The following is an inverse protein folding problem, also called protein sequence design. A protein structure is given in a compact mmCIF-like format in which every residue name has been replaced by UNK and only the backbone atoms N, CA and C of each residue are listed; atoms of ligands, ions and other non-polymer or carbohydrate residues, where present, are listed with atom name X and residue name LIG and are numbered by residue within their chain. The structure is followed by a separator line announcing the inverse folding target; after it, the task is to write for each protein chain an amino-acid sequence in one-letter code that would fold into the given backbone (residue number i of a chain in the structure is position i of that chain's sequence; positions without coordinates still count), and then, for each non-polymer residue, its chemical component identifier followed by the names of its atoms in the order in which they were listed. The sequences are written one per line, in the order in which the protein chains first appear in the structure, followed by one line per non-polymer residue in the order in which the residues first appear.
data_IF_001583563338
#
_entry.id   IF_001583563338
#
_cell.length_a   1.000
_cell.length_b   1.000
_cell.length_c   1.000
_cell.angle_alpha   90.00
_cell.angle_beta   90.00
_cell.angle_gamma   90.00
#
_symmetry.space_group_name_H-M   'P 1'
#
loop_
_entity.id
_entity.type
_entity.pdbx_description
1 polymer ?
#
# COMPACT_ATOMS: atom_id res chain seq x y z
N UNK A 1 -29.52 -2.63 -5.33
CA UNK A 1 -28.62 -1.50 -4.58
C UNK A 1 -27.85 -1.20 -5.07
N UNK A 2 -27.59 -1.77 -6.38
CA UNK A 2 -26.26 -1.21 -6.97
C UNK A 2 -26.18 -1.28 -8.32
N UNK A 3 -26.07 0.05 -9.49
CA UNK A 3 -26.24 0.22 -10.53
C UNK A 3 -25.87 -1.12 -11.96
N UNK A 4 -24.60 -1.55 -11.16
CA UNK A 4 -24.12 -2.17 -11.88
C UNK A 4 -24.40 -3.75 -12.06
N UNK A 5 -24.90 -3.86 -10.79
CA UNK A 5 -25.53 -5.53 -10.82
C UNK A 5 -27.00 -5.11 -11.06
N UNK A 6 -28.20 -4.49 -11.18
CA UNK A 6 -28.67 -3.76 -11.77
C UNK A 6 -28.94 -3.84 -13.53
N UNK A 7 -28.23 -3.50 -14.10
CA UNK A 7 -27.33 -3.16 -15.48
C UNK A 7 -27.23 -4.54 -15.58
N UNK A 8 -26.43 -5.69 -15.37
CA UNK A 8 -25.99 -7.09 -15.41
C UNK A 8 -27.63 -7.43 -15.58
N UNK A 9 -28.42 -7.65 -14.45
CA UNK A 9 -29.88 -8.27 -13.93
C UNK A 9 -30.72 -7.90 -15.62
N UNK A 10 -30.46 -6.59 -16.08
CA UNK A 10 -31.66 -6.52 -16.93
C UNK A 10 -30.75 -7.10 -18.04
N UNK A 11 -29.64 -6.60 -18.54
CA UNK A 11 -29.06 -7.56 -19.55
C UNK A 11 -29.10 -8.68 -19.86
N UNK A 12 -29.27 -9.88 -18.70
CA UNK A 12 -29.49 -11.17 -18.85
C UNK A 12 -30.45 -12.08 -18.28
N UNK A 13 -31.42 -11.07 -18.16
CA UNK A 13 -33.19 -11.41 -17.83
C UNK A 13 -33.23 -11.88 -16.78
N UNK A 14 -32.54 -11.45 -15.53
CA UNK A 14 -32.46 -11.94 -14.54
C UNK A 14 -33.80 -11.30 -13.09
N UNK A 15 -34.34 -11.75 -12.09
CA UNK A 15 -35.43 -11.25 -11.70
C UNK A 15 -34.30 -10.62 -10.82
N UNK A 16 -35.13 -8.72 -10.69
CA UNK A 16 -34.94 -8.18 -9.80
C UNK A 16 -36.40 -8.45 -8.79
N UNK A 17 -35.55 -7.85 -7.58
CA UNK A 17 -36.54 -7.73 -6.52
C UNK A 17 -36.02 -6.62 -5.66
N UNK A 18 -37.09 -5.53 -5.19
CA UNK A 18 -37.31 -5.07 -4.53
C UNK A 18 -36.83 -4.93 -2.79
N UNK A 19 -35.84 -4.29 -2.40
CA UNK A 19 -35.51 -5.09 -0.99
C UNK A 19 -35.46 -3.70 -0.24
N UNK A 20 -35.01 -2.42 -1.21
CA UNK A 20 -35.52 -1.27 0.02
C UNK A 20 -36.46 -0.32 -0.95
N UNK A 21 -36.99 -0.09 0.15
CA UNK A 21 -38.42 0.69 -0.81
C UNK A 21 -38.24 2.05 -0.79
N UNK A 22 -38.92 3.12 -1.95
CA UNK A 22 -38.02 4.76 -1.93
C UNK A 22 -38.34 4.52 -3.39
N UNK A 23 -37.47 3.66 -4.03
CA UNK A 23 -37.34 3.74 -5.75
C UNK A 23 -38.38 2.98 -6.45
N UNK A 24 -38.25 3.29 -8.01
CA UNK A 24 -39.26 2.71 -8.96
C UNK A 24 -38.02 1.86 -9.71
N UNK A 25 -37.38 0.59 -9.15
CA UNK A 25 -36.63 -0.53 -9.64
C UNK A 25 -37.10 -1.17 -11.35
N UNK A 26 -38.37 -0.61 -11.51
CA UNK A 26 -38.25 -1.05 -13.37
C UNK A 26 -37.92 -0.34 -14.01
N UNK A 27 -37.38 0.86 -13.81
CA UNK A 27 -36.54 2.41 -14.06
C UNK A 27 -35.27 1.83 -13.90
N UNK A 28 -34.64 2.09 -12.65
CA UNK A 28 -33.16 2.09 -12.90
C UNK A 28 -32.93 1.57 -11.11
N UNK A 29 -31.64 1.18 -10.85
CA UNK A 29 -31.84 1.11 -9.39
C UNK A 29 -31.99 2.26 -8.49
N UNK A 30 -32.57 1.60 -7.31
CA UNK A 30 -32.34 2.99 -5.96
C UNK A 30 -31.32 2.53 -5.18
N UNK A 31 -30.51 3.51 -5.11
CA UNK A 31 -29.34 3.74 -4.39
C UNK A 31 -29.44 4.51 -3.23
N UNK A 32 -30.33 5.09 -2.63
CA UNK A 32 -31.19 6.21 -1.77
C UNK A 32 -31.52 5.43 -0.55
N UNK A 33 -31.85 5.84 0.61
CA UNK A 33 -32.05 5.41 1.97
C UNK A 33 -33.36 5.20 1.36
N UNK A 34 -33.88 4.21 2.43
CA UNK A 34 -35.14 3.67 2.50
C UNK A 34 -35.58 2.23 3.63
N UNK A 35 -36.93 1.86 3.66
CA UNK A 35 -37.24 0.86 4.72
C UNK A 35 -36.66 -0.51 3.91
N UNK A 36 -36.46 -1.27 4.43
CA UNK A 36 -36.28 -2.70 3.85
C UNK A 36 -37.18 -3.64 3.80
N UNK A 37 -37.79 -4.15 2.55
CA UNK A 37 -38.93 -5.17 1.72
C UNK A 37 -38.25 -6.23 2.06
N UNK A 38 -40.03 -7.27 1.30
CA UNK A 38 -39.02 -8.56 1.12
C UNK A 38 -37.92 -9.54 1.68
N UNK A 39 -37.43 -8.80 2.53
CA UNK A 39 -36.14 -9.32 3.47
C UNK A 39 -36.45 -10.39 5.02
N UNK A 40 -37.26 -10.83 4.68
CA UNK A 40 -37.91 -11.42 5.84
C UNK A 40 -37.93 -10.86 7.78
N UNK A 41 -36.67 -11.19 8.30
CA UNK A 41 -37.24 -10.68 9.34
C UNK A 41 -36.58 -9.41 9.57
N UNK A 42 -35.55 -8.45 8.79
CA UNK A 42 -35.24 -7.55 8.41
C UNK A 42 -35.82 -6.43 7.64
N UNK A 43 -37.43 -6.89 7.67
CA UNK A 43 -38.52 -5.80 6.72
C UNK A 43 -38.49 -4.76 7.95
N UNK A 44 -39.28 -3.74 7.92
CA UNK A 44 -39.35 -2.54 8.16
C UNK A 44 -38.22 -1.74 9.01
N UNK A 45 -36.93 -2.11 9.20
CA UNK A 45 -35.71 -1.52 9.52
C UNK A 45 -34.97 -0.72 8.46
N UNK A 46 -34.34 0.42 9.16
CA UNK A 46 -34.15 1.44 7.73
C UNK A 46 -32.50 0.62 7.15
N UNK A 47 -32.09 0.85 6.22
CA UNK A 47 -30.74 0.25 5.74
C UNK A 47 -29.90 0.31 5.84
N UNK A 48 -29.39 1.40 7.03
CA UNK A 48 -28.26 1.19 7.95
C UNK A 48 -28.42 0.58 9.20
N UNK A 49 -29.28 0.74 10.23
CA UNK A 49 -30.10 -0.32 10.95
C UNK A 49 -29.68 -2.21 10.46
N UNK A 50 -30.32 -2.25 9.18
CA UNK A 50 -29.72 -3.64 8.58
C UNK A 50 -28.85 -4.11 8.42
N UNK A 51 -28.08 -2.88 7.78
CA UNK A 51 -26.58 -3.07 7.04
C UNK A 51 -25.88 -4.23 8.82
N UNK A 52 -26.06 -2.90 9.62
CA UNK A 52 -25.61 -3.40 11.03
C UNK A 52 -25.69 -5.00 11.55
N UNK A 53 -27.26 -5.37 11.74
CA UNK A 53 -27.85 -6.94 11.71
C UNK A 53 -27.46 -7.78 10.90
N UNK A 54 -27.36 -7.45 9.77
CA UNK A 54 -27.01 -8.05 8.95
C UNK A 54 -25.45 -8.31 9.02
N UNK A 55 -24.57 -7.65 8.89
CA UNK A 55 -23.34 -7.87 9.16
C UNK A 55 -22.97 -8.56 10.45
N UNK A 56 -23.75 -8.43 11.59
CA UNK A 56 -23.48 -9.32 13.12
C UNK A 56 -24.13 -10.54 12.57
N UNK A 57 -24.56 -11.11 12.01
CA UNK A 57 -25.20 -12.31 11.41
C UNK A 57 -24.73 -13.30 10.66
N UNK A 58 -24.25 -12.53 9.62
CA UNK A 58 -23.72 -13.27 8.57
C UNK A 58 -22.71 -13.26 7.88
N UNK A 59 -21.76 -12.35 8.56
CA UNK A 59 -20.10 -11.80 8.21
C UNK A 59 -19.63 -11.18 9.36
N UNK A 60 -18.49 -10.62 9.25
CA UNK A 60 -18.07 -9.57 10.27
C UNK A 60 -17.39 -8.08 9.84
N UNK A 61 -17.30 -7.35 10.81
CA UNK A 61 -17.20 -5.67 10.38
C UNK A 61 -15.68 -5.43 10.64
N UNK A 62 -15.35 -5.43 9.48
CA UNK A 62 -13.84 -5.29 9.33
C UNK A 62 -13.77 -3.51 8.53
N UNK A 63 -12.55 -3.37 9.00
CA UNK A 63 -11.75 -1.63 8.64
C UNK A 63 -11.44 -2.00 7.36
N UNK A 64 -11.85 -1.94 6.23
CA UNK A 64 -10.83 -1.69 4.81
C UNK A 64 -10.52 0.21 4.64
N UNK A 65 -8.97 -0.18 4.20
CA UNK A 65 -8.32 1.33 4.08
C UNK A 65 -8.81 1.47 2.34
N UNK A 66 -9.09 2.77 2.23
CA UNK A 66 -9.44 3.44 0.38
C UNK A 66 -8.26 2.64 -0.41
N UNK A 67 -7.19 3.47 0.12
CA UNK A 67 -5.69 3.30 -0.16
C UNK A 67 -5.27 2.22 -0.14
N UNK A 68 -4.92 1.56 -1.06
CA UNK A 68 -4.50 0.35 -1.24
C UNK A 68 -3.04 0.58 -1.39
N UNK A 69 -2.60 -1.42 -0.71
CA UNK A 69 -0.89 -0.89 -0.24
C UNK A 69 -0.04 -1.12 -1.48
N UNK A 70 1.00 0.27 -1.52
CA UNK A 70 1.70 0.96 -2.59
C UNK A 70 3.34 -0.44 -2.17
N UNK A 71 3.20 -1.28 -3.50
CA UNK A 71 4.85 -1.66 -3.65
C UNK A 71 5.68 -0.79 -4.00
N UNK A 72 6.74 -0.77 -2.23
CA UNK A 72 7.64 0.47 -2.37
C UNK A 72 8.92 0.30 -2.83
N UNK A 73 9.05 -0.97 -3.34
CA UNK A 73 10.48 -1.62 -3.90
C UNK A 73 10.80 -1.71 -5.09
N UNK A 74 11.72 -1.09 -6.05
CA UNK A 74 12.10 -1.13 -7.18
C UNK A 74 13.35 -1.37 -7.70
N UNK A 75 13.41 -2.30 -8.94
CA UNK A 75 14.33 -3.00 -9.05
C UNK A 75 15.21 -2.04 -10.05
N UNK A 76 15.69 -1.31 -9.44
CA UNK A 76 16.78 -0.31 -10.48
C UNK A 76 18.18 0.68 -9.31
N UNK A 77 19.07 1.39 -9.88
CA UNK A 77 20.14 2.17 -8.58
C UNK A 77 19.29 3.29 -8.40
N UNK A 78 18.67 4.22 -9.52
CA UNK A 78 18.58 5.43 -8.81
C UNK A 78 16.90 5.72 -7.50
N UNK A 79 16.94 5.96 -6.66
CA UNK A 79 16.64 5.89 -5.88
C UNK A 79 16.97 6.26 -3.87
N UNK A 80 16.62 6.14 -3.35
CA UNK A 80 16.47 6.37 -1.36
C UNK A 80 16.67 4.93 -1.33
N UNK A 81 17.97 3.98 -0.47
CA UNK A 81 18.43 2.87 -0.71
C UNK A 81 17.37 2.15 0.40
N UNK A 82 16.97 1.19 0.42
CA UNK A 82 15.95 0.21 1.26
C UNK A 82 17.03 -0.22 2.44
N UNK A 83 17.27 0.68 3.92
CA UNK A 83 17.96 -0.24 5.20
C UNK A 83 17.81 -1.10 5.62
N UNK A 84 17.60 -2.00 4.86
CA UNK A 84 17.15 -3.44 5.33
C UNK A 84 18.37 -4.85 4.83
N UNK A 85 18.52 -5.29 5.35
CA UNK A 85 19.95 -6.56 5.84
C UNK A 85 19.12 -7.53 5.74
N UNK A 86 19.76 -9.04 5.35
CA UNK A 86 19.03 -10.29 5.22
C UNK A 86 20.30 -11.10 6.32
N UNK A 87 19.62 -11.49 7.31
CA UNK A 87 20.47 -13.12 7.67
C UNK A 87 21.03 -14.36 7.25
N UNK A 88 21.82 -14.74 6.86
CA UNK A 88 22.13 -16.28 6.72
C UNK A 88 21.03 -17.36 6.33
N UNK A 89 20.36 -17.17 7.20
CA UNK A 89 18.59 -17.91 7.02
C UNK A 89 17.61 -16.86 6.20
N UNK A 90 17.60 -16.11 5.70
CA UNK A 90 17.17 -15.13 4.78
C UNK A 90 15.75 -14.23 5.73
N UNK A 91 16.02 -14.21 6.67
CA UNK A 91 15.53 -13.01 7.53
C UNK A 91 15.59 -11.79 7.58
N UNK A 92 14.61 -10.62 7.28
CA UNK A 92 15.17 -9.69 7.53
C UNK A 92 15.72 -8.74 8.23
N UNK A 93 16.30 -7.82 8.77
CA UNK A 93 16.64 -7.37 9.97
C UNK A 93 16.77 -5.39 9.45
N UNK A 94 16.96 -4.47 9.95
CA UNK A 94 16.68 -2.93 9.68
C UNK A 94 17.99 -2.72 9.93
N UNK A 95 18.45 -1.86 9.23
CA UNK A 95 20.48 -1.46 9.34
C UNK A 95 20.00 -0.62 10.79
N UNK A 96 21.17 -0.40 11.69
CA UNK A 96 20.80 -0.11 12.59
C UNK A 96 21.15 1.78 12.48
N UNK A 97 20.70 2.38 13.25
CA UNK A 97 20.68 3.88 13.14
C UNK A 97 22.52 4.44 12.99
N UNK A 98 23.02 3.72 13.64
CA UNK A 98 24.54 4.23 13.72
C UNK A 98 25.52 4.25 12.25
N UNK A 99 24.63 2.96 11.91
CA UNK A 99 24.98 2.79 10.57
C UNK A 99 24.19 3.60 9.41
N UNK A 100 23.17 4.45 9.40
CA UNK A 100 22.42 5.52 8.93
C UNK A 100 23.87 6.77 8.46
N UNK A 101 23.77 7.08 7.15
CA UNK A 101 22.80 6.97 5.98
C UNK A 101 23.37 5.59 5.23
N UNK A 102 22.42 4.69 4.89
CA UNK A 102 22.59 4.04 4.43
C UNK A 102 22.71 4.50 2.83
N UNK A 103 23.95 4.64 2.16
CA UNK A 103 24.00 5.09 1.40
C UNK A 103 24.43 4.27 -0.15
N UNK A 104 23.75 4.52 -1.33
CA UNK A 104 23.81 4.01 -2.83
C UNK A 104 25.55 3.74 -3.02
N UNK A 105 25.79 2.18 -3.92
CA UNK A 105 27.19 1.89 -4.04
C UNK A 105 27.67 2.84 -5.32
N UNK A 106 28.67 3.39 -5.31
CA UNK A 106 29.73 4.08 -6.79
C UNK A 106 30.00 2.51 -7.56
N UNK A 107 30.18 1.62 -7.02
CA UNK A 107 31.05 0.66 -8.16
C UNK A 107 30.30 -0.03 -9.10
N UNK A 108 28.55 -0.06 -9.61
CA UNK A 108 27.71 -0.06 -10.30
C UNK A 108 27.86 0.35 -11.76
N UNK A 109 28.29 -0.32 -12.54
CA UNK A 109 28.31 0.20 -14.03
C UNK A 109 27.25 -0.01 -15.14
N UNK A 110 26.72 -0.89 -14.95
CA UNK A 110 25.58 -1.52 -15.97
C UNK A 110 24.36 -1.32 -15.23
N UNK A 111 23.74 -0.47 -15.63
CA UNK A 111 22.51 0.37 -15.11
C UNK A 111 20.90 -0.35 -15.95
N UNK A 112 21.16 -0.70 -17.20
CA UNK A 112 20.25 -1.30 -18.28
C UNK A 112 19.31 -2.40 -17.26
N UNK A 113 17.68 -2.73 -17.33
CA UNK A 113 17.11 -3.39 -16.99
C UNK A 113 16.95 -4.68 -17.20
N UNK A 114 17.33 -5.38 -16.70
CA UNK A 114 17.56 -7.03 -16.58
C UNK A 114 16.36 -7.44 -15.48
N UNK A 115 15.92 -7.64 -15.34
CA UNK A 115 14.51 -7.89 -14.61
C UNK A 115 15.02 -8.09 -12.72
N UNK A 116 15.95 -8.47 -12.74
CA UNK A 116 16.91 -7.54 -11.20
C UNK A 116 17.49 -6.15 -11.32
N UNK A 117 17.62 -5.78 -9.77
CA UNK A 117 18.44 -4.35 -9.68
C UNK A 117 19.79 -4.85 -9.99
N UNK A 118 20.34 -3.78 -10.50
CA UNK A 118 21.60 -3.63 -10.35
C UNK A 118 22.21 -3.47 -9.32
N UNK A 119 21.94 -3.26 -8.35
CA UNK A 119 22.55 -3.39 -7.25
C UNK A 119 23.33 -4.72 -6.66
N UNK A 120 22.55 -5.82 -7.26
CA UNK A 120 23.20 -7.21 -7.39
C UNK A 120 24.86 -6.84 -7.68
N UNK A 121 25.18 -6.57 -8.38
CA UNK A 121 26.35 -6.27 -9.06
C UNK A 121 27.43 -5.78 -8.18
N UNK A 122 26.96 -4.80 -7.12
CA UNK A 122 27.91 -4.22 -6.47
C UNK A 122 28.79 -4.99 -5.23
N UNK A 123 30.25 -4.79 -5.37
CA UNK A 123 30.93 -5.69 -4.18
C UNK A 123 31.08 -4.84 -3.26
N UNK A 124 31.02 -3.56 -3.52
CA UNK A 124 31.02 -2.13 -1.95
C UNK A 124 30.38 -2.99 -1.38
N UNK A 125 28.85 -2.47 -2.13
CA UNK A 125 27.66 -2.98 -0.95
C UNK A 125 27.61 -4.47 -0.32
N UNK A 126 28.08 -5.33 -0.82
CA UNK A 126 28.18 -6.84 -0.56
C UNK A 126 29.08 -6.90 0.72
N UNK A 127 30.44 -6.11 0.80
CA UNK A 127 31.37 -6.00 1.51
C UNK A 127 31.22 -5.69 2.90
N UNK A 128 30.81 -4.03 2.43
CA UNK A 128 30.05 -3.43 3.60
C UNK A 128 29.06 -3.84 4.36
N UNK A 129 28.27 -4.46 3.75
CA UNK A 129 27.12 -5.43 4.57
C UNK A 129 27.84 -6.39 5.61
N UNK A 130 28.80 -7.09 4.80
CA UNK A 130 29.42 -8.54 5.77
C UNK A 130 30.74 -7.75 6.54
N UNK A 131 31.07 -6.39 6.55
CA UNK A 131 31.61 -5.91 7.45
C UNK A 131 31.02 -5.11 8.28
N UNK A 132 29.86 -5.18 8.69
CA UNK A 132 29.25 -4.35 9.88
C UNK A 132 27.83 -5.34 10.34
N UNK A 133 27.81 -6.39 9.77
CA UNK A 133 26.76 -7.72 10.19
C UNK A 133 27.39 -8.74 10.57
N UNK A 134 28.28 -9.55 9.91
CA UNK A 134 29.49 -10.63 9.56
C UNK A 134 29.17 -11.20 8.42
N UNK A 135 29.72 -12.28 7.90
CA UNK A 135 29.72 -13.43 6.75
C UNK A 135 28.51 -14.00 6.62
N UNK A 136 28.52 -13.73 4.93
CA UNK A 136 26.99 -14.26 4.69
C UNK A 136 25.86 -13.33 4.92
N UNK A 137 25.80 -12.35 5.71
CA UNK A 137 24.49 -11.47 5.44
C UNK A 137 24.68 -10.81 3.87
N UNK A 138 23.22 -10.51 3.46
CA UNK A 138 23.10 -9.46 2.34
C UNK A 138 22.57 -8.29 2.28
N UNK A 139 22.71 -7.45 1.57
CA UNK A 139 22.18 -6.34 1.84
C UNK A 139 20.32 -6.24 0.87
N UNK A 140 19.47 -5.20 1.33
CA UNK A 140 18.50 -5.74 0.46
C UNK A 140 19.16 -4.63 -0.79
N UNK A 141 18.87 -5.30 -2.08
CA UNK A 141 19.34 -4.71 -3.16
C UNK A 141 18.31 -4.05 -4.45
N UNK A 142 16.91 -3.63 -3.70
CA UNK A 142 15.79 -2.65 -4.35
C UNK A 142 16.49 -1.39 -3.93
N UNK A 143 15.92 -0.30 -4.74
CA UNK A 143 15.77 1.08 -4.06
C UNK A 143 14.15 1.41 -3.72
N UNK A 144 14.04 2.18 -3.21
CA UNK A 144 12.44 3.01 -2.52
C UNK A 144 11.92 3.95 -3.68
N UNK A 145 10.56 3.67 -4.20
CA UNK A 145 9.90 4.64 -5.06
C UNK A 145 10.38 6.06 -5.13
N UNK A 146 10.74 6.73 -6.36
CA UNK A 146 10.89 7.81 -6.57
C UNK A 146 10.20 8.91 -5.91
N UNK A 147 8.85 8.66 -5.29
CA UNK A 147 8.24 9.74 -4.83
C UNK A 147 8.68 9.83 -2.93
N UNK A 148 9.22 8.33 -2.60
CA UNK A 148 9.50 8.26 -1.40
C UNK A 148 10.86 9.70 -1.36
N UNK A 149 11.75 9.77 -2.02
CA UNK A 149 12.86 11.02 -2.49
C UNK A 149 12.01 12.17 -2.32
N UNK A 150 11.10 12.37 -3.29
CA UNK A 150 10.52 13.54 -3.67
C UNK A 150 9.73 14.04 -2.33
N UNK A 151 9.26 13.18 -1.37
CA UNK A 151 7.78 13.42 -0.40
C UNK A 151 9.01 14.18 0.85
N UNK A 152 10.52 14.09 1.11
CA UNK A 152 10.98 14.69 1.93
C UNK A 152 10.75 16.01 2.57
N UNK A 153 10.01 16.92 1.04
CA UNK A 153 10.09 18.32 0.76
C UNK A 153 8.90 18.98 1.72
N UNK A 154 7.76 17.60 1.88
CA UNK A 154 6.90 18.34 2.73
C UNK A 154 7.41 18.68 4.76
N UNK A 155 8.13 17.55 4.90
CA UNK A 155 9.25 17.92 6.35
C UNK A 155 9.95 19.11 5.97
N UNK A 156 10.45 19.31 4.93
CA UNK A 156 11.45 20.55 4.51
C UNK A 156 10.14 22.22 4.73
N UNK A 157 8.90 22.01 4.50
CA UNK A 157 8.03 23.28 4.53
C UNK A 157 7.79 23.07 5.76
N UNK A 158 7.54 22.18 6.19
CA UNK A 158 7.17 21.99 8.26
C UNK A 158 7.95 22.34 9.06
N UNK A 159 9.64 22.57 8.90
CA UNK A 159 10.38 22.67 9.48
C UNK A 159 11.04 24.71 9.81
N UNK A 160 10.99 24.89 10.88
CA UNK A 160 10.65 26.56 10.77
C UNK A 160 12.08 26.53 10.15
N UNK A 161 12.63 27.81 9.36
CA UNK A 161 13.20 28.33 8.56
C UNK A 161 15.03 28.55 10.17
N UNK A 162 14.67 28.59 10.98
CA UNK A 162 15.28 29.57 12.27
C UNK A 162 16.35 27.76 12.77
N UNK A 163 16.03 26.76 12.49
CA UNK A 163 16.73 25.70 12.45
C UNK A 163 17.94 25.40 11.55
N UNK A 164 18.77 26.22 11.76
CA UNK A 164 20.56 25.84 11.60
C UNK A 164 20.98 24.67 11.09
N UNK A 165 20.20 23.46 11.67
CA UNK A 165 21.02 22.13 12.06
C UNK A 165 20.09 21.64 11.02
N UNK A 166 19.70 21.35 10.27
CA UNK A 166 19.28 20.80 8.91
C UNK A 166 19.98 20.97 7.87
N UNK A 167 21.87 20.68 8.47
CA UNK A 167 22.88 20.42 7.52
C UNK A 167 23.15 19.22 7.40
N UNK A 168 22.95 18.37 6.39
CA UNK A 168 23.45 17.24 6.03
C UNK A 168 24.88 17.28 5.93
N UNK A 169 25.28 16.61 7.16
CA UNK A 169 26.84 16.94 7.09
C UNK A 169 27.23 16.06 5.97
N UNK A 170 27.66 16.73 5.16
CA UNK A 170 28.54 15.85 4.54
C UNK A 170 30.10 15.77 4.85
N UNK A 171 30.52 14.04 5.06
CA UNK A 171 31.51 13.76 5.01
C UNK A 171 32.15 13.89 3.94
#
# INVERSE_FOLDING_TARGET
HDDRDFEFAKKYGLPIREVISGGNISAEAYVGEGILVNSDKFDGMSNEEAIEKITEKFGEKVTKYKLRDWLLSRQRYWGCPIPVVYDPEGKPHPVPKENLPWLLPEDVKDFEPKGESPLVTSKELKERTEKIFGNGWKPEFDTMDTFVDSSWYFNRILIPKNIKNFQIKKK
#
